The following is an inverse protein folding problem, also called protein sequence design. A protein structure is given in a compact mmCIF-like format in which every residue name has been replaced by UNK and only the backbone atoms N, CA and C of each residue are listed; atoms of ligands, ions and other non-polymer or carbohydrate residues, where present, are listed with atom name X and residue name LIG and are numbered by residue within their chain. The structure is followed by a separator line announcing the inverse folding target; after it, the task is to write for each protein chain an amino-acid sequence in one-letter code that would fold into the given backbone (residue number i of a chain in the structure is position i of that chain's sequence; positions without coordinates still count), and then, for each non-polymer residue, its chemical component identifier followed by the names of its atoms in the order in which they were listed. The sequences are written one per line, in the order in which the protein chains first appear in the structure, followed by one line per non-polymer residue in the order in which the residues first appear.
data_IF_399717632471
#
_entry.id   IF_399717632471
#
_cell.length_a   1.000
_cell.length_b   1.000
_cell.length_c   1.000
_cell.angle_alpha   90.00
_cell.angle_beta   90.00
_cell.angle_gamma   90.00
#
_symmetry.space_group_name_H-M   'P 1'
#
loop_
_entity.id
_entity.type
_entity.pdbx_description
1 polymer ?
#
# COMPACT_ATOMS: atom_id res chain seq x y z
N UNK A 1 -61.91 6.42 -15.99
CA UNK A 1 -61.30 5.83 -15.00
C UNK A 1 -60.90 4.74 -15.35
N UNK A 2 -59.67 4.97 -16.10
CA UNK A 2 -58.71 3.75 -16.24
C UNK A 2 -57.24 4.62 -16.40
N UNK A 3 -57.27 5.50 -17.07
CA UNK A 3 -55.66 6.08 -17.33
C UNK A 3 -54.72 6.10 -16.25
N UNK A 4 -55.60 6.35 -14.99
CA UNK A 4 -53.98 5.93 -13.11
C UNK A 4 -53.85 4.83 -13.52
N UNK A 5 -54.27 3.61 -14.35
CA UNK A 5 -53.63 2.35 -13.93
C UNK A 5 -52.20 1.99 -14.79
N UNK A 6 -52.07 2.56 -16.12
CA UNK A 6 -50.94 2.59 -16.90
C UNK A 6 -49.61 3.21 -16.35
N UNK A 7 -50.11 4.50 -15.89
CA UNK A 7 -49.27 5.38 -14.86
C UNK A 7 -48.61 4.67 -13.80
N UNK A 8 -49.80 3.66 -13.43
CA UNK A 8 -48.86 3.17 -11.89
C UNK A 8 -47.92 2.39 -12.67
N UNK A 9 -48.51 1.48 -13.44
CA UNK A 9 -47.29 0.60 -13.84
C UNK A 9 -46.07 0.53 -14.42
N UNK A 10 -46.17 2.18 -14.75
CA UNK A 10 -44.26 2.60 -15.14
C UNK A 10 -43.58 3.11 -14.06
N UNK A 11 -44.74 3.84 -13.32
CA UNK A 11 -44.02 4.34 -12.05
C UNK A 11 -43.42 3.59 -11.05
N UNK A 12 -44.24 2.58 -10.99
CA UNK A 12 -44.01 1.61 -9.99
C UNK A 12 -41.96 0.61 -9.70
N UNK A 13 -42.12 0.22 -11.01
CA UNK A 13 -40.77 -0.10 -11.48
C UNK A 13 -39.45 0.95 -10.94
N UNK A 14 -39.97 1.91 -11.66
CA UNK A 14 -39.02 3.23 -11.76
C UNK A 14 -38.70 3.68 -10.47
N UNK A 15 -39.89 3.85 -9.84
CA UNK A 15 -39.66 4.40 -8.13
C UNK A 15 -39.20 3.27 -7.15
N UNK A 16 -39.29 1.77 -8.12
CA UNK A 16 -38.40 0.71 -6.81
C UNK A 16 -36.75 1.54 -7.09
N UNK A 17 -36.38 1.26 -8.77
CA UNK A 17 -35.15 1.18 -9.08
C UNK A 17 -34.50 2.54 -8.37
N UNK A 18 -35.26 3.76 -8.07
CA UNK A 18 -34.52 4.62 -7.61
C UNK A 18 -34.75 5.02 -6.12
N UNK A 19 -35.14 4.08 -5.60
CA UNK A 19 -35.73 3.54 -3.89
C UNK A 19 -34.28 2.82 -3.76
N UNK A 20 -33.95 1.48 -4.83
CA UNK A 20 -32.96 1.31 -4.44
C UNK A 20 -31.63 1.49 -4.57
N UNK A 21 -31.62 2.34 -5.66
CA UNK A 21 -30.30 3.18 -5.23
C UNK A 21 -29.79 4.08 -4.78
N UNK A 22 -31.16 4.59 -4.08
CA UNK A 22 -30.64 5.69 -2.54
C UNK A 22 -30.63 5.16 -1.62
N UNK A 23 -31.21 3.60 -1.17
CA UNK A 23 -30.77 2.58 -0.42
C UNK A 23 -29.64 2.42 -0.03
N UNK A 24 -29.50 1.85 -1.87
CA UNK A 24 -27.53 1.09 -1.38
C UNK A 24 -26.43 2.44 -1.56
N UNK A 25 -26.81 3.11 -1.81
CA UNK A 25 -26.06 4.37 -1.77
C UNK A 25 -25.74 5.45 -0.39
N UNK A 26 -27.02 4.52 0.39
CA UNK A 26 -26.74 5.54 1.89
C UNK A 26 -26.35 4.36 2.96
N UNK A 27 -27.00 3.36 2.37
CA UNK A 27 -26.23 1.79 3.17
C UNK A 27 -24.43 2.09 3.37
N UNK A 28 -24.17 2.27 2.00
CA UNK A 28 -22.62 2.20 1.60
C UNK A 28 -22.00 3.35 2.39
N UNK A 29 -22.80 4.68 2.29
CA UNK A 29 -22.73 5.97 3.08
C UNK A 29 -21.93 5.48 4.68
N UNK A 30 -23.39 4.82 5.09
CA UNK A 30 -23.33 4.43 6.42
C UNK A 30 -22.11 3.75 7.01
N UNK A 31 -21.87 2.56 6.01
CA UNK A 31 -20.92 1.28 5.71
C UNK A 31 -19.49 2.47 5.93
N UNK A 32 -19.22 2.91 4.73
CA UNK A 32 -17.60 4.17 4.55
C UNK A 32 -17.55 5.24 5.96
N UNK A 33 -18.96 5.74 6.27
CA UNK A 33 -18.37 6.72 7.46
C UNK A 33 -17.96 5.95 8.47
N UNK A 34 -18.40 4.72 8.96
CA UNK A 34 -17.95 4.22 9.85
C UNK A 34 -16.53 3.63 9.65
N UNK A 35 -16.30 3.35 8.86
CA UNK A 35 -14.63 2.74 8.47
C UNK A 35 -14.32 4.16 8.20
N UNK A 36 -14.25 5.10 7.99
CA UNK A 36 -13.16 6.16 8.13
C UNK A 36 -12.75 6.65 9.62
N UNK A 37 -13.82 6.78 10.19
CA UNK A 37 -13.64 7.46 11.56
C UNK A 37 -12.42 6.41 12.04
N UNK A 38 -13.12 5.25 11.99
CA UNK A 38 -12.48 4.22 12.64
C UNK A 38 -10.55 4.23 11.81
N UNK A 39 -10.89 4.20 10.79
CA UNK A 39 -9.04 4.13 10.09
C UNK A 39 -8.12 5.31 10.44
N UNK A 40 -8.82 6.50 10.86
CA UNK A 40 -8.04 7.55 11.48
C UNK A 40 -7.42 7.70 12.76
N UNK A 41 -8.56 7.13 13.60
CA UNK A 41 -8.17 6.76 14.97
C UNK A 41 -6.92 5.80 14.97
N UNK A 42 -7.22 4.52 14.05
CA UNK A 42 -6.07 3.22 14.06
C UNK A 42 -4.77 4.50 13.74
N UNK A 43 -5.03 4.84 12.79
CA UNK A 43 -3.06 5.61 12.13
C UNK A 43 -2.65 6.35 13.43
N UNK A 44 -3.90 6.81 14.31
CA UNK A 44 -3.05 7.43 15.43
C UNK A 44 -2.66 6.77 16.39
N UNK A 45 -3.64 5.75 17.13
CA UNK A 45 -2.98 5.06 17.63
C UNK A 45 -2.33 3.95 17.66
N UNK A 46 -1.71 3.52 16.53
CA UNK A 46 -0.19 2.41 16.09
C UNK A 46 1.07 3.45 16.68
N UNK A 47 0.75 4.57 16.95
CA UNK A 47 2.03 5.07 17.24
C UNK A 47 1.70 5.68 19.15
N UNK A 48 2.18 4.19 19.69
CA UNK A 48 2.94 4.13 21.17
C UNK A 48 4.10 3.83 21.52
N UNK A 49 4.61 4.37 22.55
CA UNK A 49 5.42 4.15 22.97
C UNK A 49 6.52 2.61 22.79
N UNK A 50 5.06 1.67 23.08
CA UNK A 50 5.15 0.02 22.94
C UNK A 50 5.25 -0.32 21.41
N UNK A 51 4.71 0.23 20.92
CA UNK A 51 5.03 -0.06 18.98
C UNK A 51 6.46 0.58 18.76
N UNK A 52 6.97 1.76 19.28
CA UNK A 52 7.94 2.71 18.64
C UNK A 52 9.79 1.56 18.49
N UNK A 53 9.59 0.76 19.48
CA UNK A 53 10.55 -0.23 19.31
C UNK A 53 10.32 -1.47 17.83
N UNK A 54 8.82 -1.16 17.33
CA UNK A 54 8.74 -2.50 16.53
C UNK A 54 8.94 -1.90 15.32
N UNK A 55 8.56 -0.58 15.11
CA UNK A 55 8.90 0.57 14.08
C UNK A 55 10.36 0.66 13.63
N UNK A 56 11.12 1.29 15.03
CA UNK A 56 12.33 1.43 14.75
C UNK A 56 12.74 0.53 14.55
N UNK A 57 13.23 0.20 12.90
CA UNK A 57 14.43 -1.25 12.45
C UNK A 57 15.48 -1.18 12.72
N UNK A 58 16.32 0.30 12.64
CA UNK A 58 17.75 0.24 12.65
C UNK A 58 18.33 0.52 14.34
N UNK A 59 16.97 1.26 15.15
CA UNK A 59 17.27 0.72 16.50
C UNK A 59 18.26 2.20 16.89
N UNK A 60 17.80 3.64 15.99
CA UNK A 60 18.33 4.49 16.26
C UNK A 60 17.85 5.30 17.57
N UNK A 61 16.97 4.84 17.92
CA UNK A 61 16.05 5.65 18.52
C UNK A 61 15.11 7.18 18.59
N UNK A 62 15.31 6.73 16.96
CA UNK A 62 14.29 7.98 16.18
C UNK A 62 13.52 7.26 14.95
N UNK A 63 12.60 8.08 14.68
CA UNK A 63 11.60 7.11 13.81
C UNK A 63 11.70 8.46 12.62
N UNK A 64 11.94 7.30 11.48
CA UNK A 64 12.45 8.23 9.87
C UNK A 64 11.34 7.88 9.18
N UNK A 65 10.79 8.72 8.07
CA UNK A 65 9.87 9.04 7.58
C UNK A 65 9.51 7.80 7.07
N UNK A 66 10.99 6.88 6.16
CA UNK A 66 10.62 6.06 5.57
C UNK A 66 10.08 4.50 6.48
N UNK A 67 10.86 4.39 7.62
CA UNK A 67 10.18 3.19 8.36
C UNK A 67 8.46 3.70 9.10
N UNK A 68 8.15 5.14 9.39
CA UNK A 68 7.05 5.32 9.63
C UNK A 68 6.19 4.85 8.24
N UNK A 69 6.49 4.75 7.12
CA UNK A 69 5.74 4.94 5.72
C UNK A 69 5.68 3.60 5.51
N UNK A 70 6.49 2.95 5.90
CA UNK A 70 7.01 1.10 5.36
C UNK A 70 5.72 0.49 6.26
N UNK A 71 5.98 0.84 8.04
CA UNK A 71 5.05 0.33 9.06
C UNK A 71 3.58 0.26 8.45
N UNK A 72 3.16 2.15 8.68
CA UNK A 72 2.03 1.62 8.03
C UNK A 72 1.64 1.49 6.70
N UNK A 73 2.02 1.26 5.51
CA UNK A 73 1.94 0.68 4.56
C UNK A 73 1.55 -0.88 4.90
N UNK A 74 2.35 -1.73 6.14
CA UNK A 74 2.06 -2.92 6.59
C UNK A 74 0.66 -3.06 6.67
N UNK A 75 0.53 -2.35 8.15
CA UNK A 75 -0.31 -2.13 9.18
C UNK A 75 -1.85 -1.88 8.24
N UNK A 76 -1.78 -1.42 7.42
CA UNK A 76 -3.03 -1.17 6.19
C UNK A 76 -3.18 -2.26 5.27
N UNK A 77 -2.02 -3.30 5.67
CA UNK A 77 -2.48 -4.46 4.41
C UNK A 77 -2.64 -3.84 2.80
N UNK A 78 -1.48 -2.77 2.37
CA UNK A 78 -1.54 -2.28 1.53
C UNK A 78 -0.60 -2.62 1.01
N UNK A 79 1.21 -3.21 1.57
CA UNK A 79 1.97 -4.02 1.15
C UNK A 79 2.52 -5.13 1.79
N UNK A 80 2.42 -6.13 1.39
CA UNK A 80 2.81 -7.37 2.15
C UNK A 80 4.18 -7.35 2.80
N UNK A 81 4.43 -7.49 3.67
CA UNK A 81 5.78 -7.79 4.68
C UNK A 81 7.14 -8.15 4.38
N UNK A 82 6.93 -9.32 3.57
CA UNK A 82 7.48 -10.05 2.68
C UNK A 82 8.09 -9.00 1.19
N UNK A 83 7.42 -8.41 0.95
CA UNK A 83 7.71 -7.91 -0.43
C UNK A 83 8.32 -6.77 0.51
N UNK A 84 7.94 -5.94 1.34
CA UNK A 84 8.77 -4.56 1.35
C UNK A 84 10.02 -5.22 2.11
N UNK A 85 10.43 -6.38 2.83
CA UNK A 85 11.82 -6.84 3.37
C UNK A 85 12.57 -6.69 2.36
N UNK A 86 11.92 -7.78 1.13
CA UNK A 86 13.06 -8.16 -0.09
C UNK A 86 13.26 -6.73 -0.59
N UNK A 87 12.48 -5.90 -1.20
CA UNK A 87 12.83 -3.85 -1.46
C UNK A 87 13.65 -3.84 -0.61
N UNK A 88 13.77 -3.73 0.77
CA UNK A 88 14.64 -3.14 1.82
C UNK A 88 15.72 -3.74 1.59
N UNK A 89 16.11 -4.90 1.37
CA UNK A 89 17.25 -6.01 1.20
C UNK A 89 18.05 -5.43 -0.36
N UNK A 90 17.23 -5.31 -1.51
CA UNK A 90 17.67 -5.31 -2.28
C UNK A 90 18.52 -3.52 -2.60
N UNK A 91 17.42 -2.69 -1.78
CA UNK A 91 18.47 -1.14 -1.44
C UNK A 91 19.12 -1.12 -0.26
N UNK A 92 19.38 -1.94 0.24
CA UNK A 92 20.81 -2.44 1.13
C UNK A 92 21.82 -3.51 0.15
N UNK A 93 21.63 -3.72 -0.82
CA UNK A 93 23.04 -4.49 -1.51
C UNK A 93 23.06 -3.48 -2.11
N UNK A 94 22.23 -2.02 -2.98
CA UNK A 94 22.61 -0.94 -3.40
C UNK A 94 23.41 -0.11 -2.94
N UNK A 95 22.92 -0.01 -1.76
CA UNK A 95 23.32 0.89 -1.05
C UNK A 95 24.91 0.68 -0.42
N UNK A 96 25.50 1.01 -1.35
CA UNK A 96 27.49 0.68 -0.33
C UNK A 96 27.83 1.20 0.60
N UNK A 97 27.67 2.57 0.49
CA UNK A 97 27.89 3.02 1.78
C UNK A 97 27.06 3.06 2.87
N UNK A 98 26.18 2.99 3.15
CA UNK A 98 24.74 2.79 4.00
C UNK A 98 24.12 3.85 4.46
N UNK A 99 24.27 5.16 3.35
CA UNK A 99 24.12 6.36 4.15
C UNK A 99 22.32 6.61 4.06
N UNK A 100 21.56 5.45 3.44
CA UNK A 100 20.23 5.33 3.49
C UNK A 100 19.79 6.45 1.66
N UNK A 101 20.89 5.95 0.90
CA UNK A 101 20.11 7.13 -0.24
C UNK A 101 21.40 6.42 -1.35
N UNK A 102 20.46 5.89 -2.49
CA UNK A 102 21.79 5.04 -3.85
C UNK A 102 21.90 6.63 -4.82
N UNK A 103 23.05 6.47 -4.55
CA UNK A 103 23.68 7.82 -5.37
C UNK A 103 23.85 7.25 -6.94
N UNK A 104 24.58 7.63 -7.41
CA UNK A 104 24.16 7.57 -9.56
C UNK A 104 25.51 6.61 -9.39
N UNK A 105 26.61 6.99 -8.70
CA UNK A 105 27.92 6.98 -9.21
C UNK A 105 28.38 5.25 -8.20
N UNK A 106 26.99 4.94 -7.43
CA UNK A 106 27.47 3.50 -6.66
C UNK A 106 26.03 2.95 -7.97
N UNK A 107 24.98 3.15 -8.15
CA UNK A 107 24.66 2.74 -9.61
C UNK A 107 25.06 2.26 -10.19
N UNK A 108 26.27 2.79 -10.72
CA UNK A 108 27.02 2.77 -11.84
C UNK A 108 28.09 1.43 -11.84
N UNK A 109 28.44 1.39 -10.34
CA UNK A 109 29.31 0.69 -10.09
C UNK A 109 28.64 -0.96 -9.62
N UNK A 110 27.26 -1.03 -9.50
CA UNK A 110 26.68 -2.57 -9.36
C UNK A 110 26.35 -2.36 -10.85
N UNK A 111 25.89 -1.63 -11.92
CA UNK A 111 25.14 -2.13 -12.82
C UNK A 111 26.98 -3.01 -13.89
N UNK A 112 27.84 -1.94 -13.60
CA UNK A 112 29.07 -2.69 -14.13
C UNK A 112 29.47 -3.87 -13.65
N UNK A 113 29.22 -4.39 -12.18
CA UNK A 113 29.21 -5.78 -11.37
C UNK A 113 28.62 -6.56 -11.86
N UNK A 114 26.97 -6.30 -12.05
CA UNK A 114 26.33 -7.17 -12.80
C UNK A 114 26.48 -7.42 -14.36
N UNK A 115 26.49 -6.99 -14.94
CA UNK A 115 27.31 -6.92 -16.24
C UNK A 115 28.65 -7.45 -16.59
N UNK A 116 29.43 -7.19 -16.01
CA UNK A 116 30.94 -8.37 -15.51
C UNK A 116 30.28 -10.30 -15.38
N UNK A 117 29.28 -10.07 -14.20
CA UNK A 117 29.20 -11.27 -13.58
C UNK A 117 28.09 -12.40 -14.89
N UNK A 118 27.39 -11.31 -15.61
CA UNK A 118 26.75 -12.27 -16.72
C UNK A 118 27.60 -12.82 -17.81
N UNK A 119 28.80 -11.79 -18.12
CA UNK A 119 29.74 -12.40 -19.16
C UNK A 119 30.49 -13.35 -18.66
N UNK A 120 30.58 -13.57 -17.62
CA UNK A 120 31.64 -14.86 -16.65
C UNK A 120 30.56 -15.98 -16.79
N UNK A 121 29.68 -15.97 -16.75
CA UNK A 121 28.34 -17.20 -16.26
C UNK A 121 27.84 -17.74 -17.89
N UNK A 122 28.08 -17.11 -18.65
CA UNK A 122 28.21 -17.29 -20.50
C UNK A 122 29.21 -18.34 -20.51
N UNK A 123 30.46 -17.50 -20.33
CA UNK A 123 31.19 -17.99 -20.49
C UNK A 123 32.08 -19.53 -20.17
N UNK A 124 31.22 -19.46 -18.53
CA UNK A 124 31.59 -21.00 -18.11
C UNK A 124 29.92 -22.15 -18.60
N UNK A 125 29.09 -21.49 -19.33
CA UNK A 125 28.10 -22.49 -19.79
C UNK A 125 28.41 -23.33 -21.21
N UNK A 126 29.48 -22.50 -21.92
CA UNK A 126 29.84 -22.63 -23.15
C UNK A 126 30.94 -23.87 -23.33
N UNK A 127 31.81 -24.13 -21.91
CA UNK A 127 32.66 -24.90 -21.85
C UNK A 127 31.75 -26.16 -21.11
#
# INVERSE_FOLDING_TARGET
MNDSKWVAILLIPFAVAVTTECFGRAATYLANKRLKIKQQDLIQSVINMENFDAIDTDHDGTLSEVEYISFMLIEMNKCDRSLMDELRSQFKEMDLDGSGFILKEELRTIAEEQSAMLDMVEEKLIV
#
